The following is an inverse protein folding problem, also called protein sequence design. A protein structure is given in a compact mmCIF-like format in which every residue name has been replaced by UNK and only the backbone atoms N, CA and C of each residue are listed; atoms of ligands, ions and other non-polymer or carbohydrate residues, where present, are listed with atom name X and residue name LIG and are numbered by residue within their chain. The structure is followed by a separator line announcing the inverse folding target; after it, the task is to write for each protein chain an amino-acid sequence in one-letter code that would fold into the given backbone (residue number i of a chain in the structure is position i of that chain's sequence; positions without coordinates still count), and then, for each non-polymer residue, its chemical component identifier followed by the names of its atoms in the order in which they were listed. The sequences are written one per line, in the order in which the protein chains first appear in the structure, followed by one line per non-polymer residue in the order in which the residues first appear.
data_IF_891115321019
#
_entry.id   IF_891115321019
#
_cell.length_a   1.000
_cell.length_b   1.000
_cell.length_c   1.000
_cell.angle_alpha   90.00
_cell.angle_beta   90.00
_cell.angle_gamma   90.00
#
_symmetry.space_group_name_H-M   'P 1'
#
loop_
_entity.id
_entity.type
_entity.pdbx_description
1 polymer ?
#
# COMPACT_ATOMS: atom_id res chain seq x y z
N UNK A 1 -21.28 11.09 -17.65
CA UNK A 1 -21.30 11.52 -16.20
C UNK A 1 -20.26 12.81 -16.27
N UNK A 2 -20.71 13.97 -16.49
CA UNK A 2 -20.05 15.24 -16.95
C UNK A 2 -20.06 16.86 -15.92
N UNK A 3 -20.40 15.64 -14.49
CA UNK A 3 -19.87 17.10 -13.56
C UNK A 3 -20.08 16.48 -11.96
N UNK A 4 -19.88 16.68 -11.26
CA UNK A 4 -20.31 16.29 -10.17
C UNK A 4 -18.71 16.67 -8.76
N UNK A 5 -19.21 16.81 -6.97
CA UNK A 5 -18.56 16.88 -6.44
C UNK A 5 -18.23 15.68 -5.37
N UNK A 6 -17.45 15.17 -4.59
CA UNK A 6 -17.20 13.92 -4.15
C UNK A 6 -16.58 14.64 -2.84
N UNK A 7 -16.91 14.28 -1.73
CA UNK A 7 -16.52 14.36 -0.19
C UNK A 7 -15.94 13.20 0.38
N UNK A 8 -15.08 13.18 1.74
CA UNK A 8 -14.61 12.18 1.69
C UNK A 8 -14.30 12.70 3.38
N UNK A 9 -14.98 12.47 4.67
CA UNK A 9 -14.89 12.67 6.30
C UNK A 9 -15.20 14.60 5.54
N UNK A 10 -16.32 14.89 4.94
CA UNK A 10 -16.94 16.36 4.63
C UNK A 10 -15.44 17.45 4.00
N UNK A 11 -14.61 16.46 3.88
CA UNK A 11 -13.91 17.46 2.30
C UNK A 11 -14.01 17.07 1.31
N UNK A 12 -14.27 18.34 0.24
CA UNK A 12 -14.22 18.33 -1.25
C UNK A 12 -12.91 17.39 -1.01
N UNK A 13 -12.99 16.45 -2.44
CA UNK A 13 -11.70 15.84 -3.07
C UNK A 13 -11.43 16.67 -4.52
N UNK A 14 -10.12 17.56 -4.45
CA UNK A 14 -9.79 18.01 -5.25
C UNK A 14 -9.07 17.79 -6.43
N UNK A 15 -8.20 16.74 -5.33
CA UNK A 15 -7.26 15.76 -6.48
C UNK A 15 -7.05 14.53 -5.89
N UNK A 16 -5.90 13.66 -6.19
CA UNK A 16 -5.60 12.87 -5.42
C UNK A 16 -4.52 12.94 -4.23
N UNK A 17 -4.49 12.11 -3.20
CA UNK A 17 -3.47 12.34 -2.01
C UNK A 17 -3.29 10.74 -1.78
N UNK A 18 -2.12 11.18 -0.70
CA UNK A 18 -1.72 10.23 0.08
C UNK A 18 -1.78 9.20 1.20
N UNK A 19 -3.52 9.76 1.55
CA UNK A 19 -4.37 9.27 2.19
C UNK A 19 -5.31 8.18 2.15
N UNK A 20 -5.23 8.06 0.83
CA UNK A 20 -5.74 6.59 0.19
C UNK A 20 -5.07 5.90 -0.73
N UNK A 21 -5.78 4.53 -0.79
CA UNK A 21 -4.97 3.76 -1.12
C UNK A 21 -5.72 2.79 -2.32
N UNK A 22 -4.76 2.24 -3.30
CA UNK A 22 -6.11 1.69 -4.08
C UNK A 22 -5.61 0.11 -3.83
N UNK A 23 -6.88 -0.72 -4.40
CA UNK A 23 -6.81 -2.26 -4.34
C UNK A 23 -7.57 -2.73 -6.08
N UNK A 24 -6.73 -2.79 -6.51
CA UNK A 24 -7.36 -3.70 -7.79
C UNK A 24 -7.97 -4.77 -7.90
N UNK A 25 -8.96 -4.88 -8.83
CA UNK A 25 -9.72 -6.27 -9.00
C UNK A 25 -8.63 -7.95 -9.41
N UNK A 26 -7.84 -7.06 -10.59
CA UNK A 26 -6.25 -7.87 -11.26
C UNK A 26 -5.34 -7.73 -10.01
N UNK A 27 -4.36 -8.67 -9.17
CA UNK A 27 -3.39 -8.27 -8.85
C UNK A 27 -2.42 -7.73 -9.43
N UNK A 28 -1.65 -6.45 -8.89
CA UNK A 28 -1.19 -5.60 -9.37
C UNK A 28 0.38 -5.18 -8.48
N UNK A 29 0.27 -6.30 -8.31
CA UNK A 29 1.73 -6.84 -7.71
C UNK A 29 3.38 -6.51 -8.69
N UNK A 30 4.08 -6.78 -8.22
CA UNK A 30 5.29 -6.48 -8.77
C UNK A 30 6.04 -8.19 -8.83
N UNK A 31 5.92 -8.80 -9.80
CA UNK A 31 6.27 -10.13 -9.87
C UNK A 31 7.36 -10.53 -9.65
N UNK A 32 8.31 -9.90 -9.90
CA UNK A 32 10.12 -10.01 -9.69
C UNK A 32 10.36 -9.48 -8.41
N UNK A 33 9.52 -8.86 -7.53
CA UNK A 33 9.44 -8.59 -5.88
C UNK A 33 9.30 -9.80 -5.14
N UNK A 34 9.86 -9.92 -3.58
CA UNK A 34 9.58 -10.94 -2.65
C UNK A 34 8.14 -10.13 -2.09
N UNK A 35 7.45 -10.61 -1.36
CA UNK A 35 5.92 -10.50 -0.36
C UNK A 35 6.59 -9.43 -0.10
N UNK A 36 7.47 -9.76 1.19
CA UNK A 36 8.54 -8.37 1.85
C UNK A 36 8.74 -7.04 0.92
N UNK A 37 8.98 -6.92 -0.49
CA UNK A 37 9.28 -5.97 -0.94
C UNK A 37 7.93 -5.30 -1.79
N UNK A 38 6.97 -6.13 -2.07
CA UNK A 38 5.75 -5.78 -2.62
C UNK A 38 5.04 -5.01 -1.12
N UNK A 39 4.94 -5.40 0.21
CA UNK A 39 4.36 -4.96 1.14
C UNK A 39 5.12 -3.55 1.48
N UNK A 40 6.01 -3.68 1.54
CA UNK A 40 7.01 -2.45 1.83
C UNK A 40 7.35 -1.37 0.79
N UNK A 41 6.96 -1.60 -0.35
CA UNK A 41 7.16 -0.66 -1.48
C UNK A 41 6.55 1.10 -1.14
N UNK A 42 5.22 0.29 -0.39
CA UNK A 42 4.96 2.00 -0.33
C UNK A 42 5.54 2.65 0.63
N UNK A 43 6.20 2.49 1.19
CA UNK A 43 6.82 2.39 2.65
C UNK A 43 7.76 3.45 2.17
N UNK A 44 8.94 2.43 0.92
CA UNK A 44 9.86 3.13 0.08
C UNK A 44 9.69 4.16 -0.48
N UNK A 45 8.30 4.14 -1.05
CA UNK A 45 8.12 5.60 -2.07
C UNK A 45 8.13 6.75 -0.85
N UNK A 46 7.59 6.33 -0.17
CA UNK A 46 7.40 7.79 0.87
C UNK A 46 8.79 7.81 1.61
N UNK A 47 9.80 7.47 1.54
CA UNK A 47 11.11 8.17 1.67
C UNK A 47 11.39 7.34 3.74
N UNK A 48 10.41 6.30 4.17
CA UNK A 48 10.62 5.54 5.31
C UNK A 48 11.77 4.79 5.47
N UNK A 49 12.65 5.19 6.21
CA UNK A 49 13.63 4.19 6.42
C UNK A 49 13.49 2.80 6.42
N UNK A 50 15.08 1.94 5.63
CA UNK A 50 14.70 0.18 5.59
C UNK A 50 14.46 -0.38 6.87
N UNK A 51 15.04 -0.34 7.72
CA UNK A 51 14.63 -0.83 9.51
C UNK A 51 13.50 -0.87 9.63
N UNK A 52 12.28 0.58 9.48
CA UNK A 52 10.95 0.50 10.20
C UNK A 52 10.02 0.26 9.04
N UNK A 53 10.41 0.44 7.57
CA UNK A 53 9.34 -0.09 7.09
C UNK A 53 9.46 -1.69 6.47
N UNK A 54 10.54 -2.50 6.77
CA UNK A 54 10.61 -3.85 6.79
C UNK A 54 10.13 -4.54 8.05
N UNK A 55 10.06 -3.85 9.50
CA UNK A 55 9.18 -3.66 10.31
C UNK A 55 7.57 -3.96 10.37
N UNK A 56 7.23 -2.68 9.89
CA UNK A 56 5.68 -2.50 9.20
C UNK A 56 5.12 -3.21 8.40
N UNK A 57 6.11 -3.50 7.41
CA UNK A 57 5.74 -4.63 6.44
C UNK A 57 5.84 -6.27 7.17
N UNK A 58 6.51 -6.44 7.63
CA UNK A 58 6.57 -7.84 8.86
C UNK A 58 5.42 -8.20 9.65
N UNK A 59 5.02 -7.19 10.23
CA UNK A 59 3.85 -7.11 11.47
C UNK A 59 2.26 -7.33 10.33
N UNK A 60 2.24 -6.20 9.10
CA UNK A 60 1.05 -7.27 8.34
C UNK A 60 0.96 -7.97 7.58
N UNK A 61 2.17 -8.61 7.03
CA UNK A 61 2.41 -9.91 6.57
C UNK A 61 2.28 -11.00 7.37
N UNK A 62 2.10 -11.18 9.17
CA UNK A 62 1.90 -12.12 9.41
C UNK A 62 0.23 -11.62 10.04
N UNK A 63 -0.01 -10.87 10.18
CA UNK A 63 -1.29 -10.30 10.17
C UNK A 63 -2.72 -10.84 9.15
N UNK A 64 -2.34 -11.03 8.22
CA UNK A 64 -2.82 -11.89 7.10
C UNK A 64 -2.30 -13.02 6.79
N UNK A 65 -1.91 -13.86 7.55
CA UNK A 65 -1.84 -15.25 7.88
C UNK A 65 -0.07 -15.63 6.54
N UNK A 66 0.67 -14.66 6.51
CA UNK A 66 1.64 -14.80 5.62
C UNK A 66 2.99 -14.87 6.01
N UNK A 67 2.74 -14.99 7.37
CA UNK A 67 4.17 -15.31 7.83
C UNK A 67 5.27 -16.48 7.29
N UNK A 68 6.29 -16.09 7.46
CA UNK A 68 7.31 -17.45 6.75
C UNK A 68 7.61 -17.40 4.94
N UNK A 69 6.57 -16.50 4.56
CA UNK A 69 6.87 -16.01 2.72
C UNK A 69 7.36 -14.94 2.51
N UNK A 70 8.09 -14.28 3.46
CA UNK A 70 8.42 -12.90 2.83
C UNK A 70 9.78 -12.45 2.01
N UNK A 71 9.97 -13.91 1.52
CA UNK A 71 11.71 -14.12 0.32
C UNK A 71 10.81 -14.70 -1.01
N UNK A 72 9.43 -14.68 -0.59
CA UNK A 72 8.52 -15.37 -2.16
C UNK A 72 9.05 -14.51 -3.11
#
# INVERSE_FOLDING_TARGET
ADGGTVAINGKHVTAPGPERAFVFQDFALMPWATVMRNVAFGLELRGTNKAEREAIARRYIAEVGLAGFEDK
#
